data_IF_999091659481
#
_entry.id   IF_999091659481
#
_cell.length_a   1.000
_cell.length_b   1.000
_cell.length_c   1.000
_cell.angle_alpha   90.00
_cell.angle_beta   90.00
_cell.angle_gamma   90.00
#
_symmetry.space_group_name_H-M   'P 1'
#
loop_
_entity.id
_entity.type
_entity.pdbx_description
1 polymer ?
#
# COMPACT_ATOMS: atom_id res chain seq x y z
N UNK A 1 34.66 2.92 -8.79
CA UNK A 1 33.98 3.76 -8.09
C UNK A 1 33.02 3.28 -7.95
N UNK A 2 32.27 3.22 -6.85
CA UNK A 2 30.43 2.76 -6.85
C UNK A 2 29.62 4.13 -7.32
N UNK A 3 28.11 3.78 -8.36
CA UNK A 3 27.55 4.65 -8.69
C UNK A 3 26.92 5.37 -7.75
N UNK A 4 26.37 6.32 -7.27
CA UNK A 4 25.06 6.77 -6.66
C UNK A 4 23.91 6.40 -6.33
N UNK A 5 23.34 6.14 -7.45
CA UNK A 5 22.05 5.50 -7.07
C UNK A 5 21.89 3.88 -6.69
N UNK A 6 23.17 3.02 -7.06
CA UNK A 6 23.55 1.65 -6.33
C UNK A 6 23.29 1.67 -4.69
N UNK A 7 24.48 2.88 -4.14
CA UNK A 7 24.49 3.22 -2.47
C UNK A 7 23.00 3.77 -2.20
N UNK A 8 22.59 4.29 -2.59
CA UNK A 8 20.86 4.55 -2.31
C UNK A 8 19.90 3.32 -2.25
N UNK A 9 20.20 2.27 -2.89
CA UNK A 9 19.78 1.11 -3.20
C UNK A 9 19.85 0.49 -1.62
N UNK A 10 20.92 0.55 -1.78
CA UNK A 10 21.72 -0.24 -0.42
C UNK A 10 21.41 0.24 0.84
N UNK A 11 21.63 1.68 1.19
CA UNK A 11 20.91 2.39 2.30
C UNK A 11 19.04 2.13 2.34
N UNK A 12 18.77 2.21 1.34
CA UNK A 12 17.02 1.88 1.51
C UNK A 12 16.77 0.19 2.14
N UNK A 13 17.59 -0.63 1.22
CA UNK A 13 17.25 -2.23 1.98
C UNK A 13 17.76 -2.60 2.99
N UNK A 14 19.00 -1.86 3.80
CA UNK A 14 19.10 -1.71 4.92
C UNK A 14 18.47 -1.53 5.79
N UNK A 15 16.98 -0.84 5.89
CA UNK A 15 16.08 -0.79 6.90
C UNK A 15 15.36 -2.18 6.50
N UNK A 16 15.01 -2.83 5.79
CA UNK A 16 14.28 -4.08 6.18
C UNK A 16 15.53 -4.90 7.25
N UNK A 17 16.35 -4.77 6.80
CA UNK A 17 17.57 -5.50 7.87
C UNK A 17 17.66 -5.42 9.50
N UNK A 18 17.87 -6.30 9.97
CA UNK A 18 17.92 -5.84 11.99
C UNK A 18 18.85 -5.21 11.91
N UNK A 19 18.12 -4.17 13.25
CA UNK A 19 18.96 -2.72 13.48
C UNK A 19 20.57 -3.31 13.99
N UNK A 20 20.78 -4.42 14.36
CA UNK A 20 22.12 -4.50 15.15
C UNK A 20 22.74 -5.05 13.74
N UNK A 21 22.05 -5.83 12.62
CA UNK A 21 23.00 -6.28 11.71
C UNK A 21 23.16 -5.33 10.65
N UNK A 22 22.37 -3.94 10.39
CA UNK A 22 22.76 -2.81 9.10
C UNK A 22 23.93 -2.34 8.79
N UNK A 23 24.52 -2.17 9.94
CA UNK A 23 26.20 -1.76 10.12
C UNK A 23 27.07 -2.71 9.33
N UNK A 24 26.77 -3.67 9.54
CA UNK A 24 27.32 -4.76 9.02
C UNK A 24 27.33 -5.20 7.39
N UNK A 25 25.97 -5.41 7.47
CA UNK A 25 25.14 -5.50 6.17
C UNK A 25 26.06 -4.73 4.89
N UNK A 26 25.74 -3.25 5.42
CA UNK A 26 25.80 -2.57 3.99
C UNK A 26 27.28 -2.14 3.59
N UNK A 27 28.27 -2.54 4.87
CA UNK A 27 29.60 -2.49 4.85
C UNK A 27 30.19 -3.82 3.76
N UNK A 28 29.54 -5.21 4.10
CA UNK A 28 29.61 -5.89 2.88
C UNK A 28 28.98 -6.12 1.65
N UNK A 29 28.00 -4.93 1.56
CA UNK A 29 27.63 -5.04 0.32
C UNK A 29 28.25 -3.93 -0.77
N UNK A 30 28.77 -2.83 0.07
CA UNK A 30 29.48 -1.68 -0.41
C UNK A 30 30.60 -2.36 -0.98
N UNK A 31 31.22 -3.48 0.02
CA UNK A 31 32.61 -4.05 -0.11
C UNK A 31 32.31 -4.59 -1.76
N UNK A 32 31.52 -5.36 -1.81
CA UNK A 32 31.39 -6.52 -2.81
C UNK A 32 30.67 -5.34 -4.16
N UNK A 33 30.17 -4.32 -4.35
CA UNK A 33 30.20 -3.42 -5.48
C UNK A 33 31.11 -2.35 -5.42
N UNK A 34 32.24 -2.12 -4.24
CA UNK A 34 33.22 -1.70 -4.48
C UNK A 34 34.31 -2.79 -5.92
N UNK A 35 34.35 -4.31 -4.96
CA UNK A 35 35.48 -5.09 -5.77
C UNK A 35 34.69 -5.05 -7.17
N UNK A 36 33.28 -5.32 -8.08
CA UNK A 36 32.76 -5.41 -9.25
C UNK A 36 33.18 -4.50 -10.05
N UNK A 37 33.16 -2.67 -9.29
CA UNK A 37 33.47 -1.40 -10.38
C UNK A 37 35.34 -1.97 -9.87
N UNK A 38 35.88 -2.24 -9.57
CA UNK A 38 37.37 -1.93 -9.86
C UNK A 38 37.46 -3.51 -10.99
N UNK A 39 36.64 -4.52 -10.84
CA UNK A 39 37.09 -5.28 -12.00
C UNK A 39 36.33 -5.17 -13.24
N UNK A 40 35.47 -3.72 -13.47
CA UNK A 40 35.04 -3.24 -14.78
C UNK A 40 34.00 -3.41 -14.70
N UNK A 41 32.88 -3.56 -13.86
CA UNK A 41 31.30 -4.09 -14.31
C UNK A 41 31.08 -2.45 -14.24
N UNK A 42 30.02 -2.75 -15.63
CA UNK A 42 29.28 -1.57 -16.22
C UNK A 42 27.94 -0.84 -14.79
N UNK A 43 27.66 0.44 -15.17
CA UNK A 43 26.81 0.81 -14.19
C UNK A 43 25.54 0.67 -13.79
N UNK A 44 24.82 -0.06 -15.08
CA UNK A 44 23.82 -0.98 -15.17
C UNK A 44 24.07 -2.14 -14.58
N UNK A 45 24.98 -3.00 -14.20
CA UNK A 45 24.87 -4.36 -14.08
C UNK A 45 25.33 -3.92 -12.60
N UNK A 46 26.10 -3.04 -11.87
CA UNK A 46 26.13 -2.71 -10.67
C UNK A 46 24.79 -1.91 -9.96
N UNK A 47 23.94 -1.57 -10.56
CA UNK A 47 22.61 -1.35 -10.46
C UNK A 47 21.40 -2.21 -10.13
N UNK A 48 21.60 -3.22 -11.32
CA UNK A 48 21.31 -4.42 -11.40
C UNK A 48 21.37 -5.43 -10.11
N UNK A 49 22.33 -5.60 -9.87
CA UNK A 49 22.95 -6.12 -8.31
C UNK A 49 22.24 -5.65 -7.11
N UNK A 50 22.40 -4.39 -6.77
CA UNK A 50 22.13 -3.47 -5.84
C UNK A 50 20.59 -3.68 -5.68
N UNK A 51 19.89 -3.96 -6.73
CA UNK A 51 18.25 -4.55 -6.64
C UNK A 51 18.44 -6.05 -5.92
N UNK A 52 19.39 -6.64 -6.23
CA UNK A 52 19.28 -8.11 -5.11
C UNK A 52 19.75 -7.57 -3.70
N UNK A 53 19.92 -6.71 -2.92
CA UNK A 53 19.92 -6.22 -2.09
C UNK A 53 18.54 -6.44 -1.44
N UNK A 54 17.91 -6.37 -1.98
CA UNK A 54 16.37 -6.19 -1.08
C UNK A 54 15.97 -7.74 -0.76
N UNK A 55 16.17 -8.44 -1.71
CA UNK A 55 15.68 -9.89 -1.76
C UNK A 55 16.37 -10.32 -0.70
N UNK A 56 17.84 -10.30 -0.17
CA UNK A 56 19.11 -10.48 0.46
C UNK A 56 18.21 -9.97 1.95
N UNK A 57 18.18 -8.61 2.02
CA UNK A 57 17.60 -8.04 3.11
C UNK A 57 16.08 -8.36 3.86
N UNK A 58 15.39 -9.26 2.66
CA UNK A 58 14.42 -9.75 3.11
C UNK A 58 14.12 -11.05 3.76
N UNK A 59 15.21 -12.22 3.29
CA UNK A 59 15.63 -13.22 3.62
C UNK A 59 15.96 -13.19 5.14
N UNK A 60 17.01 -12.14 5.34
CA UNK A 60 17.67 -11.92 6.80
C UNK A 60 16.69 -12.05 7.67
N UNK A 61 15.69 -10.76 7.45
CA UNK A 61 14.79 -10.26 7.93
C UNK A 61 13.91 -11.54 8.31
N UNK A 62 13.61 -12.65 7.75
CA UNK A 62 12.94 -13.61 7.78
C UNK A 62 13.32 -15.06 8.54
N UNK A 63 14.39 -14.79 8.47
CA UNK A 63 15.18 -16.21 9.08
C UNK A 63 15.72 -15.24 10.54
N UNK A 64 15.59 -14.21 10.90
CA UNK A 64 15.85 -13.21 12.33
C UNK A 64 14.76 -13.66 13.02
N UNK A 65 13.29 -13.71 12.71
CA UNK A 65 11.97 -13.81 12.77
C UNK A 65 11.76 -14.97 13.58
N UNK A 66 12.21 -15.66 12.25
CA UNK A 66 12.17 -17.23 12.56
C UNK A 66 12.91 -17.10 14.31
N UNK A 67 14.04 -17.09 13.95
CA UNK A 67 14.96 -17.32 15.23
C UNK A 67 14.35 -17.13 16.40
N UNK A 68 14.34 -15.57 16.45
CA UNK A 68 14.05 -15.06 17.79
C UNK A 68 12.48 -14.84 18.13
N UNK A 69 11.51 -15.72 17.10
CA UNK A 69 10.35 -15.79 17.20
C UNK A 69 9.34 -13.92 16.78
N UNK A 70 8.09 -14.76 16.60
CA UNK A 70 7.84 -12.50 16.68
C UNK A 70 7.85 -12.06 17.48
N UNK A 71 8.78 -11.65 17.93
CA UNK A 71 8.42 -10.24 19.19
C UNK A 71 7.54 -8.92 18.85
N UNK A 72 5.95 -9.82 18.12
CA UNK A 72 5.42 -8.37 18.24
C UNK A 72 4.83 -7.80 18.90
N UNK A 73 5.43 -8.00 20.20
CA UNK A 73 4.86 -7.31 21.28
C UNK A 73 6.09 -6.24 21.91
N UNK A 74 7.32 -6.42 21.67
CA UNK A 74 8.53 -5.70 22.04
C UNK A 74 8.66 -4.24 21.46
N UNK A 75 8.38 -3.51 21.01
CA UNK A 75 7.76 -2.82 19.97
C UNK A 75 9.17 -2.57 18.89
N UNK A 76 8.75 -1.42 17.68
CA UNK A 76 8.74 -0.55 17.40
C UNK A 76 6.79 0.30 16.64
N UNK A 77 6.39 0.29 17.82
CA UNK A 77 5.11 1.16 17.81
C UNK A 77 5.66 2.09 16.92
N UNK A 78 6.29 3.11 16.18
CA UNK A 78 6.80 3.83 15.49
C UNK A 78 6.68 4.13 14.28
N UNK A 79 6.46 2.91 13.52
CA UNK A 79 6.76 2.91 12.35
C UNK A 79 5.22 2.36 11.70
N UNK A 80 4.28 1.80 12.33
CA UNK A 80 3.04 1.42 12.52
C UNK A 80 1.92 2.83 12.79
N UNK A 81 2.45 2.92 13.67
CA UNK A 81 1.81 4.60 13.82
C UNK A 81 1.94 5.81 12.75
N UNK A 82 3.45 5.65 12.22
CA UNK A 82 3.61 6.79 10.88
C UNK A 82 2.84 6.52 9.77
N UNK A 83 2.76 5.06 10.02
CA UNK A 83 1.85 4.37 8.28
C UNK A 83 -0.01 4.84 8.59
N UNK A 84 -0.04 4.79 9.84
CA UNK A 84 -1.67 4.55 10.36
C UNK A 84 -1.76 6.27 10.24
N UNK A 85 -0.57 7.00 10.29
CA UNK A 85 -0.48 8.38 10.71
C UNK A 85 -0.86 9.03 9.37
N UNK A 86 -0.18 8.90 8.23
CA UNK A 86 0.36 9.44 6.95
C UNK A 86 -1.28 8.54 6.06
N UNK A 87 -2.24 7.65 6.61
CA UNK A 87 -2.85 7.04 6.05
C UNK A 87 -4.23 7.71 6.30
N UNK A 88 -4.61 8.39 7.79
CA UNK A 88 -5.09 9.35 8.33
C UNK A 88 -5.20 10.78 7.61
N UNK A 89 -4.12 11.06 7.36
CA UNK A 89 -3.67 12.01 6.69
C UNK A 89 -4.26 12.49 5.41
N UNK A 90 -4.26 11.06 4.42
CA UNK A 90 -4.52 11.34 3.28
C UNK A 90 -6.12 11.10 3.25
N UNK A 91 -7.09 10.34 3.72
CA UNK A 91 -8.27 10.76 4.70
C UNK A 91 -9.21 11.93 4.36
N UNK A 92 -8.35 12.81 5.39
CA UNK A 92 -8.24 13.74 5.95
C UNK A 92 -8.23 14.93 4.58
N UNK A 93 -7.23 14.97 4.03
CA UNK A 93 -6.41 15.30 2.62
C UNK A 93 -7.41 15.33 1.16
N UNK A 94 -7.50 14.14 1.13
CA UNK A 94 -8.38 13.81 0.12
C UNK A 94 -9.82 13.34 0.61
N UNK A 95 -10.34 13.91 1.47
CA UNK A 95 -11.89 14.06 1.69
C UNK A 95 -12.96 12.64 1.91
N UNK A 96 -12.02 11.56 2.07
CA UNK A 96 -12.83 10.29 2.21
C UNK A 96 -14.12 10.55 3.92
N UNK A 97 -13.47 11.48 4.45
CA UNK A 97 -14.60 11.92 5.66
C UNK A 97 -15.31 13.01 4.89
N UNK A 98 -15.83 13.40 3.72
CA UNK A 98 -16.35 14.62 3.32
C UNK A 98 -17.47 13.62 2.54
N UNK A 99 -18.69 13.42 3.21
CA UNK A 99 -20.02 12.82 2.76
C UNK A 99 -19.86 13.51 1.80
N UNK A 100 -20.30 13.14 0.63
CA UNK A 100 -21.06 13.88 -0.60
C UNK A 100 -22.31 14.22 -0.40
N UNK A 101 -22.50 15.63 -0.07
CA UNK A 101 -23.58 16.63 -0.28
C UNK A 101 -24.38 16.33 -1.26
N UNK A 102 -25.20 15.57 -0.98
CA UNK A 102 -26.18 14.76 -2.02
C UNK A 102 -27.16 16.29 -2.15
N UNK A 103 -27.38 16.74 -3.20
CA UNK A 103 -28.68 18.16 -3.40
C UNK A 103 -29.50 17.02 -3.16
N UNK A 104 -30.03 17.00 -2.40
CA UNK A 104 -31.39 16.39 -1.45
C UNK A 104 -32.44 17.58 -0.71
N UNK A 105 -32.88 18.20 -1.63
CA UNK A 105 -33.86 19.22 -0.94
C UNK A 105 -34.91 18.58 -0.30
N UNK A 106 -35.11 17.55 -0.08
CA UNK A 106 -36.63 17.13 0.26
C UNK A 106 -36.07 15.36 0.18
N UNK A 107 -36.74 14.55 1.60
CA UNK A 107 -36.80 13.43 1.96
C UNK A 107 -37.82 12.40 1.44
N UNK A 108 -38.29 13.28 0.74
CA UNK A 108 -39.60 12.28 -0.40
C UNK A 108 -38.82 12.08 -1.28
N UNK A 109 -37.91 12.71 -2.00
CA UNK A 109 -37.36 11.90 -2.93
C UNK A 109 -36.49 11.12 -3.15
N UNK A 110 -36.32 10.18 -2.01
CA UNK A 110 -35.04 9.31 -1.74
C UNK A 110 -36.15 8.35 -1.77
N UNK A 111 -35.61 7.58 -2.86
CA UNK A 111 -36.40 6.05 -3.40
C UNK A 111 -35.03 4.93 -2.59
N UNK A 112 -34.85 4.29 -1.44
CA UNK A 112 -33.79 3.17 -0.97
C UNK A 112 -34.61 1.84 -1.82
N UNK A 113 -33.24 1.69 -2.21
CA UNK A 113 -33.28 0.26 -3.31
C UNK A 113 -32.02 -0.79 -2.06
N UNK A 114 -33.21 -1.09 -1.19
CA UNK A 114 -32.40 -2.57 -0.41
C UNK A 114 -32.00 -3.15 -1.44
N UNK A 115 -30.72 -3.64 -1.86
CA UNK A 115 -30.37 -4.53 -2.30
C UNK A 115 -29.45 -5.73 -1.43
N UNK A 116 -30.24 -6.65 -1.42
CA UNK A 116 -30.19 -8.02 -0.51
C UNK A 116 -28.54 -8.61 -1.05
N UNK A 117 -27.56 -8.06 -0.91
CA UNK A 117 -26.56 -8.60 -1.09
C UNK A 117 -25.88 -9.26 -0.12
N UNK A 118 -25.99 -10.48 -0.21
CA UNK A 118 -25.25 -11.78 -0.03
C UNK A 118 -23.90 -11.57 -0.54
N UNK A 119 -23.19 -11.11 -0.25
CA UNK A 119 -21.72 -11.38 -0.37
C UNK A 119 -21.11 -11.27 -1.49
N UNK A 120 -19.92 -10.50 -1.80
CA UNK A 120 -19.50 -10.84 -2.95
C UNK A 120 -19.39 -10.05 -4.60
N UNK A 121 -19.83 -8.73 -5.07
CA UNK A 121 -19.20 -8.52 -6.04
C UNK A 121 -19.83 -8.82 -7.85
N UNK A 122 -20.84 -8.94 -7.35
CA UNK A 122 -21.67 -8.94 -8.95
C UNK A 122 -22.77 -7.74 -9.28
N UNK A 123 -22.67 -7.31 -10.11
CA UNK A 123 -22.92 -6.02 -10.74
C UNK A 123 -24.36 -6.64 -11.77
N UNK A 124 -25.46 -7.05 -11.01
CA UNK A 124 -26.88 -7.43 -11.91
C UNK A 124 -27.05 -5.94 -12.48
N UNK A 125 -26.99 -6.17 -13.70
CA UNK A 125 -27.46 -4.98 -14.94
C UNK A 125 -29.27 -4.96 -14.60
N UNK A 126 -30.06 -5.53 -14.37
CA UNK A 126 -31.53 -6.34 -14.74
C UNK A 126 -32.32 -5.22 -13.77
N UNK A 127 -32.15 -3.91 -13.79
CA UNK A 127 -33.73 -2.85 -13.22
C UNK A 127 -34.47 -3.51 -13.77
N UNK A 128 -35.82 -3.96 -12.71
CA UNK A 128 -37.30 -4.67 -13.69
C UNK A 128 -38.07 -3.55 -14.16
N UNK A 129 -38.14 -3.68 -15.34
CA UNK A 129 -38.86 -2.88 -15.95
C UNK A 129 -40.06 -2.36 -15.52
N UNK A 130 -40.82 -3.40 -14.89
CA UNK A 130 -41.88 -3.15 -13.69
C UNK A 130 -41.81 -2.11 -12.87
N UNK A 131 -40.80 -1.48 -12.28
CA UNK A 131 -40.41 -1.20 -11.26
C UNK A 131 -40.35 0.19 -11.91
N UNK A 132 -39.81 0.27 -13.15
CA UNK A 132 -40.19 2.10 -13.58
C UNK A 132 -41.28 2.45 -14.14
N UNK A 133 -42.08 1.67 -14.52
CA UNK A 133 -43.70 2.10 -15.12
C UNK A 133 -44.37 2.14 -13.73
N UNK A 134 -44.47 1.87 -12.37
CA UNK A 134 -44.92 2.08 -11.27
C UNK A 134 -44.63 3.55 -10.71
N UNK A 135 -43.22 3.65 -10.96
CA UNK A 135 -42.65 4.83 -10.91
C UNK A 135 -43.08 6.37 -11.74
N UNK A 136 -43.03 6.15 -12.81
CA UNK A 136 -44.01 6.64 -14.02
C UNK A 136 -45.33 6.85 -13.98
N UNK A 137 -46.02 5.90 -13.49
CA UNK A 137 -47.46 5.83 -12.80
C UNK A 137 -47.97 6.82 -11.93
N UNK A 138 -47.20 7.03 -11.03
CA UNK A 138 -47.47 7.61 -9.48
C UNK A 138 -46.92 9.31 -10.04
N UNK A 139 -46.30 9.85 -10.55
CA UNK A 139 -46.16 10.90 -10.82
C UNK A 139 -46.83 11.88 -11.54
N UNK A 140 -48.45 11.00 -12.49
CA UNK A 140 -48.74 11.61 -13.09
C UNK A 140 -50.28 11.89 -12.30
N UNK A 141 -50.46 11.44 -10.54
CA UNK A 141 -51.31 12.51 -10.09
C UNK A 141 -51.32 13.37 -9.18
N UNK A 142 -50.06 14.35 -9.56
CA UNK A 142 -49.86 15.49 -9.00
C UNK A 142 -50.03 16.97 -9.81
N UNK A 143 -50.45 16.90 -10.93
CA UNK A 143 -51.22 17.90 -11.43
C UNK A 143 -52.55 18.21 -10.90
#
# INVERSE_FOLDING_TARGET
MIPLPSRLLIAAASWIVPASKRAEWRREWEAELWHRAEVGAQPEELLRRALGAFRDAAFLLQQHRKQYGFDLFQRPLRTEALFVGFALLCCLLFGAFRAPRLPLRDARQIVVFERNVAFAGSIDPRINPRLMRVWKAGKSFSD
#
